data_IF_315271341808
#
_entry.id   IF_315271341808
#
_cell.length_a   1.000
_cell.length_b   1.000
_cell.length_c   1.000
_cell.angle_alpha   90.00
_cell.angle_beta   90.00
_cell.angle_gamma   90.00
#
_symmetry.space_group_name_H-M   'P 1'
#
loop_
_entity.id
_entity.type
_entity.pdbx_description
1 polymer ?
#
# COMPACT_ATOMS: atom_id res chain seq x y z
N UNK A 1 -9.29 6.43 -19.33
CA UNK A 1 -8.00 6.88 -18.94
C UNK A 1 -7.83 6.71 -17.43
N UNK A 2 -6.22 7.25 -16.90
CA UNK A 2 -6.30 6.75 -15.28
C UNK A 2 -5.72 8.04 -15.02
N UNK A 3 -6.21 8.53 -14.00
CA UNK A 3 -5.12 9.75 -13.19
C UNK A 3 -3.88 8.99 -11.89
N UNK A 4 -3.18 9.76 -11.67
CA UNK A 4 -1.75 9.13 -10.82
C UNK A 4 -1.73 10.24 -10.10
N UNK A 5 -1.36 10.42 -8.97
CA UNK A 5 -1.22 11.48 -8.21
C UNK A 5 -0.47 10.68 -6.86
N UNK A 6 0.88 11.89 -6.73
CA UNK A 6 2.16 11.08 -6.04
C UNK A 6 1.73 10.82 -4.51
N UNK A 7 2.05 10.30 -3.65
CA UNK A 7 1.59 10.75 -2.37
C UNK A 7 2.99 11.13 -1.30
N UNK A 8 2.78 11.76 -0.51
CA UNK A 8 3.49 12.46 0.19
C UNK A 8 4.75 11.54 0.66
N UNK A 9 4.55 10.16 0.68
CA UNK A 9 5.86 9.30 0.72
C UNK A 9 6.48 8.85 0.06
N UNK A 10 7.49 8.87 -0.09
CA UNK A 10 8.82 8.72 -1.24
C UNK A 10 8.44 7.36 -2.18
N UNK A 11 8.07 7.60 -3.10
CA UNK A 11 7.39 6.07 -4.41
C UNK A 11 6.10 5.87 -4.60
N UNK A 12 5.40 6.16 -3.54
CA UNK A 12 3.94 5.77 -3.06
C UNK A 12 3.22 6.78 -4.49
N UNK A 13 2.08 5.78 -4.37
CA UNK A 13 1.17 6.29 -5.86
C UNK A 13 -0.43 6.10 -5.38
N UNK A 14 -1.11 7.24 -5.45
CA UNK A 14 -2.61 7.03 -6.07
C UNK A 14 -3.20 6.97 -7.48
N UNK A 15 -3.64 5.90 -7.67
CA UNK A 15 -4.86 5.94 -9.12
C UNK A 15 -5.91 5.87 -9.04
N UNK A 16 -6.61 6.80 -10.03
CA UNK A 16 -8.16 7.35 -10.19
C UNK A 16 -8.28 6.60 -11.47
N UNK A 17 -9.09 5.76 -11.68
CA UNK A 17 -9.33 4.94 -12.92
C UNK A 17 -11.08 5.37 -13.64
N UNK A 18 -11.00 5.52 -14.65
CA UNK A 18 -12.43 5.90 -15.29
C UNK A 18 -13.36 5.02 -15.27
N UNK A 19 -13.98 5.03 -14.90
CA UNK A 19 -15.46 4.21 -14.68
C UNK A 19 -16.63 4.32 -15.54
N UNK A 20 -17.05 3.31 -16.50
CA UNK A 20 -18.09 2.75 -17.60
C UNK A 20 -19.40 2.35 -17.02
N UNK A 21 -20.13 3.31 -16.89
CA UNK A 21 -21.32 3.12 -15.98
C UNK A 21 -22.85 2.90 -17.02
N UNK A 22 -23.90 1.49 -17.47
CA UNK A 22 -24.61 1.44 -17.66
C UNK A 22 -26.15 1.15 -17.26
N UNK A 23 -27.04 0.63 -17.90
CA UNK A 23 -28.43 -0.06 -16.84
C UNK A 23 -27.74 -1.11 -16.71
N UNK A 24 -26.69 -2.15 -16.59
CA UNK A 24 -26.45 -3.25 -16.18
C UNK A 24 -25.30 -3.07 -15.12
N UNK A 25 -25.00 -1.70 -14.90
CA UNK A 25 -23.92 -2.00 -13.45
C UNK A 25 -22.61 -0.98 -13.99
N UNK A 26 -21.89 -0.93 -13.31
CA UNK A 26 -20.10 -0.45 -13.77
C UNK A 26 -19.36 -1.72 -14.29
N UNK A 27 -18.76 -1.00 -14.93
CA UNK A 27 -17.24 -1.28 -15.31
C UNK A 27 -15.81 -0.85 -14.87
N UNK A 28 -15.12 -1.38 -14.99
CA UNK A 28 -14.01 -0.27 -14.01
C UNK A 28 -12.83 -1.26 -13.63
N UNK A 29 -11.70 -0.81 -14.75
CA UNK A 29 -10.02 -1.76 -14.33
C UNK A 29 -9.06 -0.75 -13.31
N UNK A 30 -9.12 -1.21 -12.28
CA UNK A 30 -8.14 -0.33 -11.05
C UNK A 30 -7.18 -0.61 -11.45
N UNK A 31 -6.58 -1.71 -12.19
CA UNK A 31 -5.33 -1.90 -12.44
C UNK A 31 -4.78 -1.79 -13.76
N UNK A 32 -4.16 -0.70 -14.55
CA UNK A 32 -3.91 -0.71 -16.70
C UNK A 32 -2.19 -0.27 -16.27
N UNK A 33 -1.76 -1.65 -16.77
CA UNK A 33 -0.24 -1.52 -16.67
C UNK A 33 0.56 -0.34 -17.39
N UNK A 34 0.11 0.49 -18.83
CA UNK A 34 0.73 1.65 -19.50
C UNK A 34 -0.01 2.43 -18.52
N UNK A 35 -0.27 2.48 -17.64
CA UNK A 35 -0.76 3.91 -16.80
C UNK A 35 0.64 3.92 -15.63
N UNK A 36 0.02 2.45 -14.83
CA UNK A 36 1.02 2.33 -14.01
C UNK A 36 2.30 2.31 -14.42
N UNK A 37 3.11 1.85 -15.29
CA UNK A 37 4.59 2.03 -15.73
C UNK A 37 4.44 3.30 -15.71
N UNK A 38 3.60 4.49 -16.91
CA UNK A 38 4.04 5.85 -17.05
C UNK A 38 4.35 6.54 -15.28
N UNK A 39 3.65 6.23 -14.26
CA UNK A 39 3.90 6.45 -12.89
C UNK A 39 5.16 5.79 -12.34
N UNK A 40 4.82 5.00 -12.40
CA UNK A 40 6.15 4.30 -11.69
C UNK A 40 7.27 3.55 -12.32
N UNK A 41 7.69 3.96 -13.70
CA UNK A 41 8.62 3.35 -13.88
C UNK A 41 9.12 1.73 -14.34
N UNK A 42 8.11 0.84 -13.82
CA UNK A 42 8.43 -0.43 -14.15
C UNK A 42 6.65 -0.96 -13.96
N UNK A 43 6.59 -2.61 -14.53
CA UNK A 43 5.34 -3.36 -14.16
C UNK A 43 5.33 -3.74 -13.04
N UNK A 44 3.98 -3.99 -12.43
CA UNK A 44 3.58 -4.35 -11.45
C UNK A 44 3.56 -6.14 -11.32
N UNK A 45 4.53 -6.67 -10.64
CA UNK A 45 5.25 -7.82 -10.54
C UNK A 45 3.92 -8.68 -9.70
N UNK A 46 2.75 -8.77 -10.36
CA UNK A 46 1.58 -9.85 -9.68
C UNK A 46 2.34 -11.54 -9.02
N UNK A 47 2.23 -11.55 -7.64
CA UNK A 47 2.57 -13.03 -7.24
C UNK A 47 1.88 -13.34 -6.98
N UNK A 48 0.90 -12.93 -6.09
CA UNK A 48 -0.57 -12.77 -5.49
C UNK A 48 -1.30 -12.17 -5.29
N UNK A 49 -2.70 -12.22 -5.32
CA UNK A 49 -4.08 -11.82 -4.80
C UNK A 49 -4.59 -12.27 -3.10
N UNK A 50 -5.08 -11.12 -2.75
CA UNK A 50 -6.16 -11.41 -1.40
C UNK A 50 -6.77 -10.60 -1.32
N UNK A 51 -7.73 -11.17 -0.77
CA UNK A 51 -8.99 -10.26 -0.10
C UNK A 51 -8.87 -10.27 1.17
N UNK A 52 -9.25 -9.03 2.41
CA UNK A 52 -10.22 -8.99 3.41
C UNK A 52 -11.87 -8.25 3.00
N UNK A 53 -12.15 -9.04 4.15
CA UNK A 53 -13.59 -8.36 4.46
C UNK A 53 -13.69 -8.16 5.63
N UNK A 54 -14.32 -6.98 5.92
CA UNK A 54 -14.00 -5.69 7.22
C UNK A 54 -15.68 -5.29 7.64
N UNK A 55 -15.63 -5.69 9.51
CA UNK A 55 -17.09 -5.15 9.84
C UNK A 55 -16.02 -3.15 9.97
N UNK A 56 -17.44 -2.58 10.04
CA UNK A 56 -17.41 -1.09 10.64
C UNK A 56 -16.08 -1.01 11.76
N UNK A 57 -15.21 -0.27 12.02
CA UNK A 57 -14.36 0.19 12.65
C UNK A 57 -13.55 -0.71 13.38
N UNK A 58 -13.19 -1.58 11.62
CA UNK A 58 -12.03 -2.29 11.98
C UNK A 58 -10.72 -1.91 11.10
N UNK A 59 -9.76 -1.59 12.23
CA UNK A 59 -8.28 -1.25 11.51
C UNK A 59 -7.60 -2.23 11.27
N UNK A 60 -6.72 -2.32 10.51
CA UNK A 60 -5.71 -2.94 9.89
C UNK A 60 -4.62 -2.96 9.89
N UNK A 61 -3.27 -2.88 10.50
CA UNK A 61 -2.28 -2.20 10.17
C UNK A 61 -1.84 -1.52 11.59
N UNK A 62 -0.24 -0.94 11.52
CA UNK A 62 0.44 -0.76 10.42
C UNK A 62 1.02 -1.56 9.67
N UNK A 63 0.87 -2.67 8.90
CA UNK A 63 1.58 -3.46 8.31
C UNK A 63 3.01 -3.43 7.48
N UNK A 64 3.98 -4.32 7.56
CA UNK A 64 4.59 -4.03 6.72
C UNK A 64 5.74 -5.13 6.50
N UNK A 65 6.41 -5.78 5.28
CA UNK A 65 7.02 -6.54 5.29
C UNK A 65 8.59 -6.42 5.70
N UNK A 66 8.98 -7.35 6.22
CA UNK A 66 10.65 -7.20 6.15
C UNK A 66 11.64 -6.79 4.99
N UNK A 67 12.63 -6.29 4.53
CA UNK A 67 13.01 -5.96 3.56
C UNK A 67 14.56 -5.46 3.51
N UNK A 68 15.51 -6.27 2.76
CA UNK A 68 14.89 -7.53 2.06
C UNK A 68 14.39 -9.03 2.74
N UNK A 69 13.58 -9.32 1.70
CA UNK A 69 13.21 -9.30 0.05
C UNK A 69 12.29 -7.91 0.18
N UNK A 70 11.53 -7.68 1.29
CA UNK A 70 10.21 -6.65 0.10
C UNK A 70 8.85 -7.25 -0.01
N UNK A 71 8.15 -6.79 0.18
CA UNK A 71 6.60 -7.08 -0.66
C UNK A 71 5.93 -5.27 -0.85
N UNK A 72 6.06 -5.11 -2.75
CA UNK A 72 5.00 -3.97 -2.91
C UNK A 72 3.54 -4.74 -3.32
N UNK A 73 3.03 -3.63 -2.69
CA UNK A 73 1.11 -3.75 -2.88
C UNK A 73 0.32 -3.04 -3.74
N UNK A 74 -0.77 -3.28 -4.38
CA UNK A 74 -1.07 -2.47 -5.03
C UNK A 74 -2.75 -2.80 -4.54
N UNK A 75 -3.56 -1.37 -3.98
CA UNK A 75 -4.40 -2.00 -2.99
C UNK A 75 -5.68 -1.23 -3.68
N UNK A 76 -6.84 -1.76 -3.44
CA UNK A 76 -7.74 -1.34 -3.67
C UNK A 76 -9.65 -1.32 -2.84
N UNK A 77 -10.38 -0.71 -2.83
CA UNK A 77 -11.73 -0.83 -2.01
C UNK A 77 -12.70 -1.57 -3.10
N UNK A 78 -13.04 -3.17 -3.15
CA UNK A 78 -13.72 -3.42 -4.39
C UNK A 78 -15.40 -3.48 -3.47
N UNK A 79 -15.56 -3.40 -2.07
CA UNK A 79 -17.14 -3.04 -1.64
C UNK A 79 -16.67 -2.55 -0.51
N UNK A 80 -17.69 -1.33 -0.37
CA UNK A 80 -17.91 -0.48 0.84
C UNK A 80 -17.09 0.62 0.95
N UNK A 81 -16.63 0.89 1.92
CA UNK A 81 -15.49 2.38 2.40
C UNK A 81 -14.09 2.66 3.06
N UNK A 82 -13.60 2.57 2.63
CA UNK A 82 -12.34 2.82 3.47
C UNK A 82 -11.28 3.96 3.53
N UNK A 83 -10.67 4.38 5.07
CA UNK A 83 -9.86 5.69 5.00
C UNK A 83 -8.21 4.71 5.29
N UNK A 84 -7.37 4.53 3.78
CA UNK A 84 -6.64 4.10 3.71
C UNK A 84 -5.10 4.84 3.98
N UNK A 85 -4.22 4.25 5.09
CA UNK A 85 -3.11 5.05 5.42
C UNK A 85 -1.79 4.34 4.85
N UNK A 86 -0.62 4.59 4.00
CA UNK A 86 0.56 4.57 3.86
C UNK A 86 1.46 5.54 4.45
N UNK A 87 2.23 4.80 5.54
CA UNK A 87 3.46 5.89 6.46
C UNK A 87 4.66 5.40 6.08
N UNK A 88 5.59 6.28 5.86
CA UNK A 88 7.00 6.26 5.62
C UNK A 88 7.97 5.36 6.30
N UNK A 89 8.38 3.93 6.80
CA UNK A 89 9.32 4.00 8.08
C UNK A 89 10.06 3.44 7.51
N UNK A 90 11.00 3.74 6.12
CA UNK A 90 12.42 3.35 5.85
C UNK A 90 13.53 4.25 6.57
N UNK A 91 14.07 3.80 7.05
CA UNK A 91 15.78 4.45 7.61
C UNK A 91 16.07 5.00 6.67
N UNK A 92 16.80 6.44 6.88
CA UNK A 92 17.43 7.30 5.97
C UNK A 92 16.02 8.04 4.58
N UNK A 93 15.42 7.73 4.75
CA UNK A 93 14.42 7.97 3.74
C UNK A 93 13.55 9.69 3.64
N UNK A 94 13.99 10.82 2.55
CA UNK A 94 13.78 11.83 2.71
C UNK A 94 11.93 12.16 3.04
N UNK A 95 11.49 11.12 3.00
CA UNK A 95 10.19 11.15 3.77
C UNK A 95 9.70 10.36 5.29
N UNK A 96 10.90 10.32 5.81
CA UNK A 96 10.66 9.13 7.66
C UNK A 96 9.45 9.54 8.00
N UNK A 97 8.95 9.04 8.48
CA UNK A 97 7.76 9.10 9.60
C UNK A 97 6.45 10.12 9.15
N UNK A 98 7.05 10.37 7.40
CA UNK A 98 5.68 11.02 6.66
C UNK A 98 4.44 10.46 6.25
N UNK A 99 3.35 10.17 5.93
CA UNK A 99 2.67 9.73 5.74
C UNK A 99 1.42 10.55 4.68
N UNK A 100 0.00 9.45 4.11
CA UNK A 100 -0.75 10.32 3.01
C UNK A 100 -1.74 9.32 3.52
N UNK A 101 -3.51 9.63 3.57
CA UNK A 101 -4.27 9.22 3.39
C UNK A 101 -5.01 9.17 2.26
N UNK A 102 -5.75 8.15 1.68
CA UNK A 102 -7.06 8.02 0.63
C UNK A 102 -7.84 7.30 0.97
N UNK A 103 -9.32 8.35 1.03
CA UNK A 103 -10.28 7.64 1.11
C UNK A 103 -10.79 6.61 0.28
N UNK A 104 -10.88 5.36 -0.07
CA UNK A 104 -10.96 4.30 -1.00
C UNK A 104 -12.36 3.81 -1.09
N UNK A 105 -13.64 3.38 -2.01
CA UNK A 105 -14.39 2.99 -1.96
C UNK A 105 -15.11 2.30 -3.27
N UNK A 106 -16.12 1.36 -3.46
CA UNK A 106 -16.40 0.86 -4.75
C UNK A 106 -17.15 2.00 -5.74
N UNK A 107 -17.16 2.79 -5.53
CA UNK A 107 -17.80 3.99 -6.44
C UNK A 107 -16.75 4.62 -7.17
N UNK A 108 -15.22 4.87 -6.79
CA UNK A 108 -14.11 5.62 -7.63
C UNK A 108 -13.27 4.74 -7.80
N UNK A 109 -13.10 3.52 -6.69
CA UNK A 109 -12.54 2.59 -7.20
C UNK A 109 -10.38 3.14 -7.59
N UNK A 110 -10.81 3.83 -6.15
CA UNK A 110 -9.15 4.67 -6.40
C UNK A 110 -7.98 3.37 -5.89
N UNK A 111 -7.13 3.29 -6.00
CA UNK A 111 -6.16 2.37 -5.67
C UNK A 111 -4.45 3.11 -5.17
N UNK A 112 -4.17 2.36 -4.55
CA UNK A 112 -3.15 2.70 -4.04
C UNK A 112 -1.27 1.95 -4.31
N UNK A 113 -0.36 2.48 -4.75
CA UNK A 113 0.75 1.50 -5.10
C UNK A 113 1.34 1.69 -4.10
N UNK A 114 1.79 1.22 -3.18
CA UNK A 114 2.47 0.60 -1.91
C UNK A 114 3.89 0.70 -2.32
N UNK A 115 5.29 0.93 -2.48
CA UNK A 115 6.57 0.22 -3.10
C UNK A 115 6.93 -0.33 -1.66
N UNK A 116 8.09 -1.52 -1.44
CA UNK A 116 8.45 -2.08 -0.68
C UNK A 116 9.25 -1.23 0.63
N UNK A 117 9.11 -1.86 1.75
CA UNK A 117 9.49 -1.04 3.38
C UNK A 117 8.60 0.07 3.47
N UNK A 118 7.31 0.62 3.07
CA UNK A 118 6.53 1.56 3.22
C UNK A 118 5.72 0.25 4.54
N UNK A 119 5.23 1.22 5.27
CA UNK A 119 4.04 0.38 6.22
C UNK A 119 2.45 1.12 5.54
N UNK A 120 1.41 0.33 5.89
CA UNK A 120 0.45 0.13 5.56
C UNK A 120 -1.04 -0.02 6.21
N UNK A 121 -2.04 0.50 6.57
CA UNK A 121 -3.05 0.46 7.40
C UNK A 121 -4.15 0.68 6.41
N UNK A 122 -5.38 0.17 6.71
CA UNK A 122 -6.48 0.80 6.79
C UNK A 122 -7.70 0.86 7.80
N UNK A 123 -8.59 1.69 8.02
CA UNK A 123 -9.66 1.89 8.50
C UNK A 123 -11.17 1.21 7.47
N UNK A 124 -12.14 0.40 8.13
CA UNK A 124 -13.09 0.26 7.78
C UNK A 124 -14.31 0.67 7.61
N UNK A 125 -14.74 2.12 7.36
CA UNK A 125 -16.06 2.76 7.40
C UNK A 125 -17.24 2.19 6.90
N UNK A 126 -17.38 1.29 6.89
CA UNK A 126 -18.61 0.94 6.61
C UNK A 126 -18.44 -0.68 6.95
N UNK A 127 -19.95 -1.32 7.11
CA UNK A 127 -19.50 -2.97 6.97
C UNK A 127 -19.45 -3.53 6.21
N UNK A 128 -18.84 -4.93 6.20
CA UNK A 128 -18.58 -5.56 4.85
C UNK A 128 -17.92 -4.93 4.22
N UNK A 129 -17.05 -3.87 4.60
CA UNK A 129 -15.62 -3.46 3.36
C UNK A 129 -14.91 -4.47 3.39
N UNK A 130 -14.69 -4.27 1.61
CA UNK A 130 -13.47 -5.67 0.73
C UNK A 130 -12.72 -4.65 0.03
N UNK A 131 -11.25 -5.23 0.84
CA UNK A 131 -10.30 -4.88 0.43
C UNK A 131 -9.37 -5.83 -0.35
N UNK A 132 -9.50 -5.25 -1.59
CA UNK A 132 -8.79 -6.51 -2.58
C UNK A 132 -6.89 -5.30 -2.76
N UNK A 133 -6.32 -6.81 -3.26
CA UNK A 133 -4.46 -6.76 -2.74
C UNK A 133 -3.68 -7.29 -4.06
N UNK A 134 -3.23 -6.90 -4.81
CA UNK A 134 -2.09 -7.45 -5.59
C UNK A 134 -0.97 -7.22 -4.84
N UNK A 135 0.16 -8.05 -4.77
CA UNK A 135 0.90 -8.15 -4.01
C UNK A 135 2.11 -8.94 -4.76
N UNK A 136 3.48 -8.21 -4.92
CA UNK A 136 4.64 -8.89 -5.41
C UNK A 136 5.62 -9.80 -4.98
N UNK A 137 5.23 -10.44 -4.11
CA UNK A 137 5.81 -11.76 -3.52
C UNK A 137 4.84 -12.41 -2.92
N UNK A 138 4.86 -13.65 -2.49
CA UNK A 138 3.74 -14.57 -1.88
C UNK A 138 3.97 -14.21 -0.49
N UNK A 139 2.88 -14.32 0.57
CA UNK A 139 2.43 -14.51 1.81
C UNK A 139 3.68 -14.87 2.44
N UNK A 140 4.29 -14.28 3.31
CA UNK A 140 5.58 -15.16 4.57
C UNK A 140 5.45 -14.25 5.90
N UNK A 141 4.50 -15.66 6.67
CA UNK A 141 4.12 -15.03 8.05
C UNK A 141 5.34 -14.62 9.34
N UNK A 142 6.75 -14.79 8.93
CA UNK A 142 7.65 -14.97 9.30
C UNK A 142 8.72 -13.43 9.06
N UNK A 143 7.90 -13.19 7.61
CA UNK A 143 8.44 -12.06 7.08
C UNK A 143 7.89 -10.45 7.36
N UNK A 144 6.27 -10.78 8.42
CA UNK A 144 5.50 -9.63 8.14
C UNK A 144 5.54 -9.07 9.78
N UNK A 145 5.61 -7.63 9.86
CA UNK A 145 5.97 -7.33 10.71
C UNK A 145 4.62 -6.22 11.01
N UNK A 146 4.42 -5.38 12.39
CA UNK A 146 3.73 -4.20 12.56
C UNK A 146 4.23 -3.32 13.79
N UNK A 147 3.82 -2.40 13.03
CA UNK A 147 3.71 -0.90 14.05
C UNK A 147 2.15 -0.50 14.84
N UNK A 148 2.11 0.24 15.93
CA UNK A 148 0.84 0.66 16.58
C UNK A 148 0.28 1.49 15.33
N UNK A 149 -0.88 1.68 14.82
CA UNK A 149 -1.27 2.58 13.94
C UNK A 149 -2.28 3.30 14.90
N UNK A 150 -1.97 3.47 15.91
CA UNK A 150 -2.33 4.58 17.00
C UNK A 150 -1.16 5.29 17.85
N UNK A 151 0.02 5.06 17.23
CA UNK A 151 1.30 5.92 17.78
C UNK A 151 0.75 7.32 17.24
N UNK A 152 1.29 8.22 18.16
CA UNK A 152 0.72 9.60 18.51
C UNK A 152 1.82 10.33 18.00
N UNK A 153 2.94 9.61 17.94
CA UNK A 153 4.54 9.93 16.93
C UNK A 153 4.03 10.26 15.67
N UNK A 154 3.46 9.52 14.88
CA UNK A 154 3.20 9.14 13.51
C UNK A 154 1.76 9.91 13.35
N UNK A 155 0.70 10.23 14.49
CA UNK A 155 -0.04 11.24 14.05
C UNK A 155 -1.20 10.89 13.00
N UNK A 156 -1.49 9.48 12.96
CA UNK A 156 -2.16 9.35 11.99
C UNK A 156 -3.76 9.89 12.20
N UNK A 157 -4.60 11.09 11.18
CA UNK A 157 -5.78 11.18 12.17
C UNK A 157 -6.93 10.15 11.41
N UNK A 158 -6.98 9.45 12.22
CA UNK A 158 -8.16 8.33 12.88
C UNK A 158 -9.66 9.52 13.15
N UNK A 159 -10.72 8.98 12.46
CA UNK A 159 -11.95 9.86 12.66
C UNK A 159 -12.20 9.08 14.09
N UNK A 160 -12.38 10.19 15.16
CA UNK A 160 -12.30 9.79 16.56
C UNK A 160 -14.03 9.35 17.17
N UNK A 161 -14.86 9.40 16.40
CA UNK A 161 -16.01 8.85 16.28
C UNK A 161 -16.18 7.34 15.98
N UNK A 162 -15.27 7.10 15.73
CA UNK A 162 -15.47 5.30 15.29
C UNK A 162 -14.42 4.40 16.56
N UNK A 163 -15.17 3.76 16.96
CA UNK A 163 -14.64 2.49 17.86
C UNK A 163 -13.84 1.58 16.74
N UNK A 164 -12.38 2.17 16.93
CA UNK A 164 -11.31 0.96 16.76
C UNK A 164 -11.62 -0.70 16.96
N UNK A 165 -11.25 -1.43 16.05
CA UNK A 165 -11.27 -3.33 16.28
C UNK A 165 -10.07 -3.29 15.75
N UNK A 166 -8.93 -4.13 16.84
CA UNK A 166 -7.60 -4.34 15.99
C UNK A 166 -7.50 -5.72 16.47
N UNK A 167 -6.30 -6.37 15.84
CA UNK A 167 -6.37 -7.80 15.84
C UNK A 167 -5.48 -7.81 17.32
N UNK A 168 -5.24 -8.57 17.97
CA UNK A 168 -4.33 -8.88 18.90
C UNK A 168 -2.97 -8.70 18.37
N UNK A 169 -2.25 -8.98 17.59
CA UNK A 169 -1.05 -8.74 16.81
C UNK A 169 -1.30 -7.32 16.98
N UNK A 170 -1.74 -6.07 16.13
CA UNK A 170 -2.10 -4.75 16.13
C UNK A 170 -1.93 -4.44 17.41
N UNK A 171 -2.59 -4.71 18.64
CA UNK A 171 -2.87 -4.01 19.34
C UNK A 171 -1.61 -4.23 20.14
N UNK A 172 -0.47 -4.88 20.21
CA UNK A 172 1.25 -4.93 21.11
C UNK A 172 1.84 -4.59 20.11
N UNK A 173 1.32 -4.16 19.16
CA UNK A 173 2.34 -3.59 18.11
C UNK A 173 3.60 -2.62 18.41
N UNK A 174 4.79 -2.28 18.44
CA UNK A 174 5.79 -1.71 19.25
C UNK A 174 5.46 -0.13 17.84
N UNK A 175 5.40 0.56 18.89
CA UNK A 175 5.99 2.19 18.99
C UNK A 175 6.68 2.35 17.46
N UNK A 176 6.65 2.83 16.42
CA UNK A 176 7.59 3.76 15.52
C UNK A 176 8.95 3.80 16.05
N UNK A 177 8.92 4.44 17.17
CA UNK A 177 10.35 4.15 18.01
C UNK A 177 11.04 3.49 18.62
N UNK A 178 10.54 2.39 19.30
CA UNK A 178 10.86 1.55 19.63
C UNK A 178 11.22 0.17 18.45
N UNK A 179 10.08 -0.21 17.04
CA UNK A 179 10.48 -0.88 16.16
C UNK A 179 12.17 -0.57 15.37
N UNK A 180 12.31 1.10 15.90
CA UNK A 180 13.48 1.73 14.74
C UNK A 180 14.67 1.77 15.90
N UNK A 181 14.10 1.64 17.25
CA UNK A 181 15.42 1.39 18.50
C UNK A 181 15.80 -0.64 18.60
N UNK A 182 14.60 -1.24 17.77
CA UNK A 182 15.65 -2.75 18.01
C UNK A 182 15.48 -2.98 16.58
N UNK A 183 15.69 -2.10 15.59
CA UNK A 183 16.42 -2.54 14.05
C UNK A 183 14.93 -3.09 13.39
N UNK A 184 14.13 -2.99 13.22
CA UNK A 184 13.31 -3.76 12.90
C UNK A 184 12.53 -3.09 11.90
N UNK A 185 12.98 -1.79 11.62
CA UNK A 185 12.60 -1.07 10.22
C UNK A 185 13.39 -1.33 8.89
N UNK A 186 12.83 -1.06 7.76
CA UNK A 186 13.60 -1.19 6.35
C UNK A 186 14.28 0.07 6.24
N UNK A 187 15.75 -0.46 5.70
CA UNK A 187 16.74 0.85 5.18
C UNK A 187 15.93 1.36 4.16
N UNK A 188 16.46 2.49 3.75
CA UNK A 188 15.68 3.25 2.40
C UNK A 188 16.69 2.62 1.65
N UNK A 189 17.89 2.43 1.40
CA UNK A 189 18.38 2.14 0.45
C UNK A 189 18.30 0.55 -0.18
N UNK A 190 17.76 -0.18 1.04
CA UNK A 190 17.35 -1.59 0.40
C UNK A 190 15.75 -1.85 -0.65
N UNK A 191 15.04 -1.08 -0.12
CA UNK A 191 14.17 -0.53 -0.65
C UNK A 191 14.17 0.30 -2.29
N UNK A 192 14.97 0.40 -2.70
CA UNK A 192 15.31 1.12 -3.89
C UNK A 192 15.59 -0.20 -4.76
N UNK A 193 14.18 0.56 -6.14
CA UNK A 193 14.62 -0.73 -7.26
C UNK A 193 16.46 -0.88 -7.58
N UNK A 194 16.73 -1.86 -8.08
CA UNK A 194 17.67 -2.28 -8.17
C UNK A 194 18.41 -1.38 -9.24
N UNK A 195 19.10 -0.60 -9.67
CA UNK A 195 19.64 -0.05 -10.29
C UNK A 195 19.70 -1.34 -12.08
N UNK A 196 19.25 -0.28 -12.82
CA UNK A 196 18.95 -1.40 -14.24
C UNK A 196 20.80 -1.52 -14.50
N UNK A 197 21.26 -3.18 -15.17
CA UNK A 197 22.09 -3.07 -15.61
C UNK A 197 22.10 -2.40 -17.01
N UNK A 198 23.61 -1.18 -17.04
CA UNK A 198 23.61 -0.67 -18.61
C UNK A 198 23.74 -1.62 -19.38
N UNK A 199 22.86 -1.04 -20.59
CA UNK A 199 22.12 -1.47 -21.32
C UNK A 199 23.77 -2.03 -22.15
N UNK A 200 23.22 -3.60 -22.86
CA UNK A 200 24.26 -4.18 -23.14
C UNK A 200 24.13 -3.52 -24.68
N UNK A 201 25.53 -3.16 -25.11
CA UNK A 201 25.59 -2.58 -26.53
C UNK A 201 25.59 -3.97 -27.23
N UNK A 202 25.02 -3.59 -28.18
CA UNK A 202 24.87 -4.88 -29.63
C UNK A 202 24.14 -6.30 -28.78
N UNK A 203 22.78 -6.32 -29.18
CA UNK A 203 22.15 -7.52 -30.19
C UNK A 203 21.82 -7.36 -31.42
N UNK A 204 22.32 -7.90 -32.79
CA UNK A 204 22.10 -8.04 -33.45
C UNK A 204 20.81 -7.84 -34.13
N UNK A 205 20.08 -7.43 -34.52
CA UNK A 205 18.32 -7.48 -35.15
C UNK A 205 18.59 -8.62 -36.28
N UNK A 206 18.32 -10.10 -36.00
CA UNK A 206 18.15 -10.56 -37.38
C UNK A 206 16.91 -10.70 -37.68
N UNK A 207 16.87 -10.07 -38.82
CA UNK A 207 15.90 -9.78 -39.58
C UNK A 207 15.06 -11.16 -40.24
#
# INVERSE_FOLDING_TARGET
>A
MMHTRKLAVAGGFEFTPDIHSDHRGLFVSPLQDEAFVAAVGHRFPVAQTNHSRSARGVLRGLHFTATPPGQAKYVYCARGRALDAVVDIRVGSPTFGQWDLVQMDAESFRAVYIPDGLAHAFLALEDDTVMSYLVSSAYRAELEHAIDPLDPAIGLPWPQEVEFRLSARDTIAPRLAEAEAKGMLPQYADCLPAAAPPAHPDRPTVR
#
